data_IF_379184394410
#
_entry.id   IF_379184394410
#
_cell.length_a   1.000
_cell.length_b   1.000
_cell.length_c   1.000
_cell.angle_alpha   90.00
_cell.angle_beta   90.00
_cell.angle_gamma   90.00
#
_symmetry.space_group_name_H-M   'P 1'
#
loop_
_entity.id
_entity.type
_entity.pdbx_description
1 polymer ?
#
# COMPACT_ATOMS: atom_id res chain seq x y z
N UNK A 1 2.28 -26.85 17.69
CA UNK A 1 2.11 -25.71 18.10
C UNK A 1 2.30 -24.58 17.53
N UNK A 2 2.54 -23.82 16.57
CA UNK A 2 3.25 -22.56 16.04
C UNK A 2 2.63 -21.59 17.02
N UNK A 3 2.97 -20.85 17.60
CA UNK A 3 2.86 -19.36 18.29
C UNK A 3 1.76 -18.50 17.24
N UNK A 4 0.83 -17.94 17.71
CA UNK A 4 -0.26 -17.12 16.98
C UNK A 4 0.87 -15.89 17.51
N UNK A 5 1.95 -15.40 17.42
CA UNK A 5 2.51 -14.33 17.50
C UNK A 5 1.57 -13.31 16.59
N UNK A 6 0.63 -12.60 17.18
CA UNK A 6 0.03 -10.92 16.02
C UNK A 6 1.86 -10.64 15.96
N UNK A 7 2.03 -10.62 14.73
CA UNK A 7 2.92 -9.90 14.06
C UNK A 7 2.60 -8.54 14.00
N UNK A 8 2.90 -7.68 15.22
CA UNK A 8 2.61 -5.99 14.79
C UNK A 8 3.67 -5.26 14.44
N UNK A 9 3.16 -4.85 12.42
CA UNK A 9 4.07 -3.83 11.97
C UNK A 9 3.49 -2.69 12.55
N UNK A 10 4.55 -1.97 13.12
CA UNK A 10 4.25 -0.24 13.32
C UNK A 10 4.17 0.00 11.93
N UNK A 11 3.02 0.87 11.27
CA UNK A 11 3.24 2.10 10.35
C UNK A 11 4.06 2.76 9.98
N UNK A 12 4.54 3.33 10.93
CA UNK A 12 5.74 4.00 11.32
C UNK A 12 6.90 3.46 10.21
N UNK A 13 7.56 2.08 10.34
CA UNK A 13 8.35 1.72 9.48
C UNK A 13 7.96 0.73 8.12
N UNK A 14 6.74 1.35 7.54
CA UNK A 14 6.49 0.71 6.30
C UNK A 14 6.67 2.04 5.45
N UNK A 15 7.95 1.68 4.26
CA UNK A 15 8.03 2.48 3.16
C UNK A 15 6.33 2.38 2.02
N UNK A 16 6.17 3.16 1.04
CA UNK A 16 5.33 2.78 -0.19
C UNK A 16 5.90 1.83 -0.83
N UNK A 17 7.13 1.36 -1.04
CA UNK A 17 7.62 0.50 -1.61
C UNK A 17 7.75 -0.76 -1.21
N UNK A 18 7.33 -1.22 0.04
CA UNK A 18 7.26 -2.25 1.16
C UNK A 18 5.71 -3.04 0.69
N UNK A 19 4.43 -1.99 0.48
CA UNK A 19 3.18 -2.28 0.23
C UNK A 19 2.99 -2.18 -1.65
N UNK A 20 1.90 -3.58 -1.68
CA UNK A 20 1.33 -3.44 -2.95
C UNK A 20 -0.02 -3.02 -2.51
N UNK A 21 -0.47 -2.41 -3.61
CA UNK A 21 -2.00 -1.81 -3.39
C UNK A 21 -3.28 -2.57 -3.62
N UNK A 22 -4.13 -3.12 -3.38
CA UNK A 22 -4.87 -4.19 -3.56
C UNK A 22 -6.35 -3.63 -4.12
N UNK A 23 -6.53 -2.35 -3.25
CA UNK A 23 -7.68 -2.12 -3.62
C UNK A 23 -7.93 -0.57 -3.00
N UNK A 24 -8.34 0.82 -3.80
CA UNK A 24 -8.74 2.16 -3.93
C UNK A 24 -10.37 1.99 -4.05
N UNK A 25 -11.10 2.51 -2.58
CA UNK A 25 -12.78 2.91 -2.87
C UNK A 25 -12.95 3.67 -2.14
N UNK A 26 -13.80 4.49 -2.89
CA UNK A 26 -14.90 5.94 -2.37
C UNK A 26 -15.58 4.96 -0.64
N UNK A 27 -15.78 5.81 0.35
CA UNK A 27 -16.70 5.53 1.28
C UNK A 27 -16.86 6.97 1.70
N UNK A 28 -18.59 6.94 2.64
CA UNK A 28 -18.98 8.57 3.31
C UNK A 28 -17.80 8.62 3.80
N UNK A 29 -16.95 8.16 4.92
CA UNK A 29 -15.43 9.02 5.72
C UNK A 29 -14.01 9.25 5.07
N UNK A 30 -14.30 9.23 3.43
CA UNK A 30 -13.09 9.82 2.36
C UNK A 30 -12.59 8.40 1.56
N UNK A 31 -11.50 8.13 1.18
CA UNK A 31 -10.91 7.32 0.40
C UNK A 31 -10.25 6.30 1.42
N UNK A 32 -10.52 4.91 0.78
CA UNK A 32 -9.83 3.83 1.63
C UNK A 32 -8.81 2.90 0.82
N UNK A 33 -7.95 2.63 1.54
CA UNK A 33 -7.01 1.91 0.49
C UNK A 33 -6.93 0.55 1.65
N UNK A 34 -7.03 -0.95 0.91
CA UNK A 34 -6.44 -2.11 0.96
C UNK A 34 -4.78 -2.35 0.52
N UNK A 35 -3.95 -2.46 1.45
CA UNK A 35 -2.39 -2.74 1.05
C UNK A 35 -2.27 -3.96 1.40
N UNK A 36 -1.51 -4.84 0.63
CA UNK A 36 -0.85 -6.25 1.17
C UNK A 36 0.52 -5.56 1.54
N UNK A 37 1.40 -5.83 2.52
CA UNK A 37 2.25 -6.13 3.27
C UNK A 37 3.29 -7.62 3.42
N UNK A 38 4.75 -8.06 2.56
CA UNK A 38 5.02 -9.41 2.92
C UNK A 38 5.39 -9.37 4.15
N UNK A 39 5.01 -10.30 5.14
CA UNK A 39 5.26 -10.18 6.78
C UNK A 39 7.32 -10.75 6.41
N UNK A 40 7.67 -9.96 7.50
CA UNK A 40 9.24 -10.35 7.34
C UNK A 40 9.57 -11.50 7.96
N UNK A 41 8.60 -12.13 8.89
CA UNK A 41 9.19 -13.52 9.56
C UNK A 41 8.62 -14.64 8.34
N UNK A 42 7.26 -14.68 8.03
CA UNK A 42 6.77 -16.15 7.49
C UNK A 42 6.52 -15.71 5.41
N UNK A 43 6.35 -14.77 5.05
CA UNK A 43 6.86 -14.00 3.35
C UNK A 43 4.96 -13.97 3.45
N UNK A 44 4.41 -14.07 4.48
CA UNK A 44 2.80 -14.18 3.92
C UNK A 44 2.25 -13.22 3.62
N UNK A 45 1.45 -12.99 2.88
CA UNK A 45 0.79 -11.33 2.60
C UNK A 45 0.02 -11.14 3.43
N UNK A 46 0.41 -10.02 4.40
CA UNK A 46 -0.28 -8.98 5.65
C UNK A 46 -1.78 -8.31 5.22
N UNK A 47 -2.87 -8.24 5.14
CA UNK A 47 -3.74 -7.23 4.74
C UNK A 47 -4.12 -5.92 5.92
N UNK A 48 -3.74 -4.57 5.34
CA UNK A 48 -4.25 -3.86 6.19
C UNK A 48 -4.95 -2.85 5.64
N UNK A 49 -5.91 -2.33 6.00
CA UNK A 49 -6.71 -1.31 5.91
C UNK A 49 -6.58 -0.05 6.19
N UNK A 50 -6.68 0.76 5.25
CA UNK A 50 -5.92 2.91 5.79
C UNK A 50 -7.04 3.35 5.23
N UNK A 51 -7.29 4.57 5.52
CA UNK A 51 -7.93 5.85 5.79
C UNK A 51 -7.33 7.19 4.87
N UNK A 52 -7.22 7.64 4.09
CA UNK A 52 -6.60 8.86 3.28
C UNK A 52 -6.73 9.82 4.19
N UNK A 53 -5.94 10.31 4.95
CA UNK A 53 -5.81 11.94 5.65
C UNK A 53 -6.01 12.88 4.97
N UNK A 54 -4.55 13.13 3.48
CA UNK A 54 -4.82 14.12 2.65
C UNK A 54 -4.20 13.37 1.47
N UNK A 55 -4.53 14.00 0.54
CA UNK A 55 -4.41 14.05 -0.66
C UNK A 55 -3.74 15.42 -1.53
N UNK A 56 -2.76 15.24 -2.06
CA UNK A 56 -1.82 16.22 -2.71
C UNK A 56 -1.47 15.98 -4.21
N UNK A 57 -1.87 16.77 -5.01
CA UNK A 57 -1.48 16.80 -6.16
C UNK A 57 0.20 17.15 -6.48
N UNK A 58 0.77 16.02 -7.04
CA UNK A 58 2.41 15.65 -7.62
C UNK A 58 2.10 15.96 -8.85
N UNK A 59 2.73 17.18 -9.24
CA UNK A 59 3.31 17.42 -11.10
C UNK A 59 4.65 16.73 -11.20
N UNK A 60 4.21 15.12 -11.69
CA UNK A 60 5.15 14.30 -12.26
C UNK A 60 5.05 13.89 -13.63
N UNK A 61 5.87 14.81 -14.31
CA UNK A 61 6.42 14.44 -15.60
C UNK A 61 6.59 12.68 -15.73
N UNK A 62 5.45 12.43 -16.53
CA UNK A 62 5.93 10.52 -17.00
C UNK A 62 7.08 10.63 -17.81
N UNK A 63 7.82 9.83 -17.82
CA UNK A 63 8.92 9.48 -19.03
C UNK A 63 7.88 8.97 -20.02
N UNK A 64 7.29 9.90 -21.33
CA UNK A 64 6.92 9.34 -22.27
C UNK A 64 7.83 8.82 -22.89
N UNK A 65 7.80 7.39 -22.87
CA UNK A 65 8.12 6.25 -24.51
C UNK A 65 8.07 6.49 -25.18
N UNK A 66 8.14 8.33 -26.09
CA UNK A 66 7.62 8.49 -27.18
C UNK A 66 8.22 7.63 -28.43
N UNK A 67 9.30 6.88 -28.36
CA UNK A 67 9.86 5.72 -28.74
C UNK A 67 8.97 4.18 -29.38
N UNK A 68 7.86 4.18 -28.35
CA UNK A 68 7.05 2.99 -28.43
C UNK A 68 5.93 2.74 -29.05
N UNK A 69 5.38 4.13 -29.62
CA UNK A 69 3.52 4.34 -30.30
C UNK A 69 4.30 4.64 -31.40
N UNK A 70 4.10 3.27 -32.54
CA UNK A 70 4.02 3.92 -33.70
C UNK A 70 2.67 2.62 -34.44
#
# INVERSE_FOLDING_TARGET
MADETDCYLDPEYLYPSDADVLDISSADDGIRIKLAVPDPETGEGLVLEAVVGSIEEGDFELPLDDDRYD
#
